data_IF_998119511701
#
_entry.id   IF_998119511701
#
_cell.length_a   1.000
_cell.length_b   1.000
_cell.length_c   1.000
_cell.angle_alpha   90.00
_cell.angle_beta   90.00
_cell.angle_gamma   90.00
#
_symmetry.space_group_name_H-M   'P 1'
#
loop_
_entity.id
_entity.type
_entity.pdbx_description
1 polymer ?
#
# COMPACT_ATOMS: atom_id res chain seq x y z
N UNK A 1 9.60 8.64 -15.08
CA UNK A 1 9.80 7.38 -15.69
C UNK A 1 8.54 6.73 -15.00
N UNK A 2 7.26 6.05 -15.69
CA UNK A 2 6.28 5.01 -15.11
C UNK A 2 6.76 3.87 -14.67
N UNK A 3 6.69 3.68 -13.07
CA UNK A 3 6.57 2.84 -12.04
C UNK A 3 5.42 1.62 -12.39
N UNK A 4 5.86 0.44 -11.99
CA UNK A 4 4.97 -0.57 -12.20
C UNK A 4 4.73 -0.94 -10.92
N UNK A 5 3.17 -0.68 -10.90
CA UNK A 5 2.22 -1.26 -9.47
C UNK A 5 2.13 -2.38 -9.52
N UNK A 6 2.69 -3.02 -8.37
CA UNK A 6 2.63 -4.42 -8.25
C UNK A 6 1.45 -4.28 -6.88
N UNK A 7 0.12 -5.88 -6.29
CA UNK A 7 -0.01 -5.88 -5.01
C UNK A 7 0.42 -7.21 -4.59
N UNK A 8 1.35 -6.92 -3.19
CA UNK A 8 1.66 -7.94 -2.15
C UNK A 8 0.67 -9.10 -2.31
N UNK A 9 1.54 -10.51 -2.56
CA UNK A 9 0.62 -11.48 -2.04
C UNK A 9 1.95 -12.07 -0.87
N UNK A 10 0.34 -12.78 -0.13
CA UNK A 10 0.68 -13.43 1.13
C UNK A 10 1.57 -14.86 0.66
N UNK A 11 2.74 -15.38 1.19
CA UNK A 11 2.78 -16.68 0.91
C UNK A 11 1.71 -17.98 0.87
N UNK A 12 0.63 -17.67 1.55
CA UNK A 12 -0.95 -18.17 1.47
C UNK A 12 -1.75 -17.70 -0.03
N UNK A 13 -1.29 -16.74 -0.34
CA UNK A 13 -2.00 -16.43 -1.86
C UNK A 13 -2.94 -15.04 -1.25
N UNK A 14 -3.18 -14.64 -0.36
CA UNK A 14 -3.87 -13.36 0.03
C UNK A 14 -3.15 -12.32 -0.59
N UNK A 15 -4.20 -11.23 -0.71
CA UNK A 15 -3.68 -9.96 -0.94
C UNK A 15 -4.52 -9.15 -0.33
N UNK A 16 -3.61 -8.72 0.82
CA UNK A 16 -4.47 -7.97 1.79
C UNK A 16 -4.72 -6.23 1.20
N UNK A 17 -4.24 -5.55 0.68
CA UNK A 17 -4.51 -4.31 0.28
C UNK A 17 -6.49 -5.12 -0.81
N UNK A 18 -6.33 -6.09 -1.31
CA UNK A 18 -7.73 -6.06 -2.34
C UNK A 18 -8.54 -6.57 -1.25
N UNK A 19 -8.28 -7.67 -0.34
CA UNK A 19 -8.88 -8.11 0.34
C UNK A 19 -9.68 -6.39 1.25
N UNK A 20 -9.41 -6.01 1.68
CA UNK A 20 -9.47 -4.69 2.33
C UNK A 20 -10.27 -3.41 1.52
N UNK A 21 -9.48 -3.41 -0.10
CA UNK A 21 -10.88 -2.84 -0.87
C UNK A 21 -12.05 -2.79 -1.35
N UNK A 22 -12.03 -4.08 -1.13
CA UNK A 22 -13.31 -5.25 -1.43
C UNK A 22 -14.29 -5.25 -0.06
N UNK A 23 -13.82 -4.63 1.25
CA UNK A 23 -14.57 -4.84 2.15
C UNK A 23 -15.07 -3.45 2.24
N UNK A 24 -14.69 -2.36 1.53
CA UNK A 24 -14.99 -1.14 1.95
C UNK A 24 -16.82 -1.38 0.91
N UNK A 25 -17.27 0.00 1.69
CA UNK A 25 -18.89 -0.10 1.16
C UNK A 25 -19.13 1.12 -0.19
N UNK A 26 -18.44 1.77 0.40
CA UNK A 26 -18.30 3.22 -0.38
C UNK A 26 -17.34 3.20 -1.30
N UNK A 27 -18.43 3.26 -2.82
CA UNK A 27 -18.05 3.31 -3.87
C UNK A 27 -16.69 4.43 -4.14
N UNK A 28 -17.11 5.81 -3.38
CA UNK A 28 -16.07 7.28 -3.95
C UNK A 28 -14.86 7.13 -3.54
N UNK A 29 -14.72 5.88 -2.38
CA UNK A 29 -13.56 5.74 -1.73
C UNK A 29 -12.83 4.99 -2.01
N UNK A 30 -13.25 4.15 -2.82
CA UNK A 30 -12.82 3.33 -3.94
C UNK A 30 -11.93 3.78 -5.42
N UNK A 31 -13.03 4.43 -5.67
CA UNK A 31 -12.50 5.15 -6.90
C UNK A 31 -11.38 6.22 -7.35
N UNK A 32 -11.28 7.04 -5.35
CA UNK A 32 -10.45 7.70 -5.01
C UNK A 32 -8.76 7.10 -4.65
N UNK A 33 -9.13 5.57 -4.54
CA UNK A 33 -7.60 5.13 -3.85
C UNK A 33 -7.26 4.33 -5.12
N UNK A 34 -7.97 3.70 -6.53
CA UNK A 34 -7.49 3.45 -7.56
C UNK A 34 -7.14 5.05 -8.43
N UNK A 35 -7.24 6.18 -8.16
CA UNK A 35 -7.02 7.33 -8.93
C UNK A 35 -5.80 7.83 -8.03
N UNK A 36 -5.69 7.42 -6.87
CA UNK A 36 -4.16 7.55 -6.40
C UNK A 36 -2.90 6.62 -7.08
N UNK A 37 -3.61 4.95 -7.35
CA UNK A 37 -2.34 4.24 -7.45
C UNK A 37 -2.03 4.74 -8.85
N UNK A 38 -2.75 5.06 -10.04
CA UNK A 38 -2.59 5.24 -11.36
C UNK A 38 -1.75 6.75 -11.18
N UNK A 39 -1.33 7.23 -10.01
CA UNK A 39 -0.51 8.81 -9.85
C UNK A 39 0.41 7.95 -9.77
N UNK A 40 0.57 6.93 -8.81
CA UNK A 40 1.74 6.57 -8.30
C UNK A 40 2.79 5.91 -9.74
N UNK A 41 1.88 5.07 -10.40
CA UNK A 41 2.32 3.93 -12.01
C UNK A 41 3.33 5.88 -12.24
N UNK A 42 2.68 7.08 -12.56
CA UNK A 42 3.17 7.88 -13.31
C UNK A 42 4.66 8.32 -11.94
N UNK A 43 4.44 8.02 -11.14
CA UNK A 43 6.09 8.37 -10.03
C UNK A 43 5.10 9.58 -9.24
N UNK A 44 3.88 9.76 -8.88
CA UNK A 44 3.52 10.25 -8.38
C UNK A 44 2.74 10.22 -6.73
N UNK A 45 3.67 10.27 -6.19
CA UNK A 45 2.96 9.58 -4.59
C UNK A 45 1.72 10.61 -3.82
N UNK A 46 2.05 11.59 -3.81
CA UNK A 46 1.26 12.99 -3.55
C UNK A 46 2.13 13.06 -2.03
N UNK A 47 1.67 13.31 -0.73
CA UNK A 47 1.73 13.64 0.58
C UNK A 47 2.36 12.17 0.76
N UNK A 48 3.67 11.77 1.22
CA UNK A 48 4.49 10.62 1.04
C UNK A 48 5.47 10.53 2.49
N UNK A 49 5.45 9.78 3.40
CA UNK A 49 7.02 9.41 3.70
C UNK A 49 7.84 8.32 3.50
N UNK A 50 8.94 8.16 3.53
CA UNK A 50 9.89 7.17 3.44
C UNK A 50 10.55 6.83 5.21
N UNK A 51 10.18 5.43 5.58
CA UNK A 51 10.70 4.88 6.46
C UNK A 51 10.41 3.64 6.74
N UNK A 52 11.88 3.14 6.72
CA UNK A 52 12.14 1.35 7.14
C UNK A 52 12.35 0.71 5.59
N UNK A 53 12.52 0.90 4.94
CA UNK A 53 12.30 0.41 3.48
C UNK A 53 11.19 0.57 3.03
N UNK A 54 9.79 0.98 3.55
CA UNK A 54 8.44 1.38 3.12
C UNK A 54 8.22 3.04 2.84
N UNK A 55 7.27 2.73 2.06
CA UNK A 55 6.07 3.94 2.20
C UNK A 55 5.36 4.51 2.43
N UNK A 56 4.74 5.44 3.09
CA UNK A 56 3.60 5.81 3.65
C UNK A 56 3.01 6.99 3.22
N UNK A 57 1.90 6.70 2.14
CA UNK A 57 1.29 7.80 1.34
C UNK A 57 -0.03 8.46 2.59
N UNK A 58 -0.06 9.25 2.77
CA UNK A 58 -1.04 10.05 2.99
C UNK A 58 -2.62 10.60 2.16
N UNK A 59 -3.53 9.59 2.90
CA UNK A 59 -4.71 9.98 1.77
C UNK A 59 -5.73 10.68 2.85
N UNK A 60 -5.94 12.50 2.39
CA UNK A 60 -6.66 13.69 2.77
C UNK A 60 -7.99 13.21 2.79
N UNK A 61 -8.74 12.03 3.06
CA UNK A 61 -10.40 11.65 2.79
C UNK A 61 -10.56 10.46 3.25
N UNK A 62 -11.89 10.60 3.64
CA UNK A 62 -12.90 9.81 4.62
C UNK A 62 -12.16 9.58 6.20
N UNK A 63 -11.84 8.16 6.68
CA UNK A 63 -11.06 8.21 7.74
C UNK A 63 -9.74 8.76 7.81
N UNK A 64 -9.20 8.84 7.14
CA UNK A 64 -7.56 9.63 6.75
C UNK A 64 -6.48 8.27 6.56
N UNK A 65 -6.87 7.33 5.60
CA UNK A 65 -6.71 6.81 5.08
C UNK A 65 -4.65 6.42 4.54
N UNK A 66 -4.04 5.42 4.95
CA UNK A 66 -2.37 5.50 4.75
C UNK A 66 -2.31 4.09 3.47
N UNK A 67 -1.88 4.45 2.51
CA UNK A 67 -1.32 3.61 2.12
C UNK A 67 0.09 3.37 1.99
N UNK A 68 0.69 2.33 2.29
CA UNK A 68 1.77 1.38 2.68
C UNK A 68 2.20 0.84 1.79
N UNK A 69 3.29 1.29 0.53
CA UNK A 69 3.96 0.82 0.13
C UNK A 69 5.33 -0.12 -0.09
N UNK A 70 5.89 -0.65 -0.87
CA UNK A 70 7.71 -0.87 -0.66
C UNK A 70 7.99 -0.58 -2.30
N UNK A 71 9.08 0.07 -2.53
CA UNK A 71 10.12 0.04 -3.82
C UNK A 71 10.74 -0.89 -3.99
N UNK A 72 10.68 -1.71 -4.77
CA UNK A 72 11.87 -2.40 -5.49
C UNK A 72 12.01 -1.75 -6.89
N UNK A 73 13.01 -1.53 -6.99
CA UNK A 73 13.62 -1.15 -8.88
C UNK A 73 12.35 -0.27 -9.28
N UNK A 74 12.14 -0.22 -10.32
CA UNK A 74 10.96 0.09 -10.93
C UNK A 74 9.87 -0.12 -10.34
N UNK A 75 9.42 -0.49 -9.22
CA UNK A 75 8.32 -1.76 -8.97
C UNK A 75 8.03 -1.01 -7.75
N UNK A 76 6.45 -0.52 -7.75
CA UNK A 76 6.28 -0.23 -6.37
C UNK A 76 5.12 -1.04 -5.84
N UNK A 77 5.19 -1.94 -4.35
CA UNK A 77 4.65 -3.12 -3.89
C UNK A 77 3.93 -2.34 -3.37
N UNK A 78 2.58 -2.70 -3.21
CA UNK A 78 1.36 -2.20 -2.69
C UNK A 78 1.25 -3.42 -1.74
N UNK A 79 1.12 -2.97 -0.11
CA UNK A 79 1.12 -4.00 1.14
C UNK A 79 0.28 -4.06 1.47
N UNK A 80 -0.65 -3.12 2.14
CA UNK A 80 -1.98 -2.70 2.55
C UNK A 80 -2.03 -1.47 2.72
N UNK A 81 -3.35 -0.92 3.36
CA UNK A 81 -3.74 0.57 3.56
C UNK A 81 -4.75 0.59 4.93
N UNK A 82 -3.71 1.04 5.76
CA UNK A 82 -4.43 1.59 7.40
C UNK A 82 -5.65 2.57 6.97
N UNK A 83 -7.00 1.93 7.86
CA UNK A 83 -8.11 2.78 7.90
C UNK A 83 -8.25 3.70 9.17
N UNK A 84 -7.31 3.78 10.30
CA UNK A 84 -8.04 4.74 11.29
C UNK A 84 -6.21 5.12 11.50
N UNK A 85 -6.28 6.41 11.96
CA UNK A 85 -5.18 6.72 12.86
C UNK A 85 -4.47 6.25 13.51
N UNK A 86 -5.49 5.75 14.66
CA UNK A 86 -5.56 5.19 16.06
C UNK A 86 -4.96 3.53 15.84
N UNK A 87 -4.62 3.35 14.86
CA UNK A 87 -4.38 1.88 14.30
C UNK A 87 -2.91 2.09 14.45
N UNK A 88 -2.17 2.86 13.23
CA UNK A 88 -1.12 3.62 12.88
C UNK A 88 0.03 2.65 12.92
N UNK A 89 0.42 2.38 14.22
CA UNK A 89 1.25 1.30 14.67
C UNK A 89 1.37 -0.24 14.40
N UNK A 90 -0.18 -0.50 14.72
CA UNK A 90 -0.34 -1.65 13.65
C UNK A 90 -0.23 -2.10 12.76
N UNK A 91 -0.46 -1.08 11.91
CA UNK A 91 -0.57 -0.61 10.58
C UNK A 91 1.44 -0.54 10.21
N UNK A 92 1.88 -0.08 10.50
CA UNK A 92 3.05 -0.21 10.15
C UNK A 92 3.73 -1.25 10.30
N UNK A 93 3.37 -1.59 11.95
CA UNK A 93 4.37 -3.04 11.63
C UNK A 93 3.98 -4.68 10.83
N UNK A 94 2.58 -4.07 10.72
CA UNK A 94 1.96 -5.13 9.68
C UNK A 94 2.88 -5.24 7.80
N UNK A 95 2.48 -3.76 7.94
CA UNK A 95 3.21 -3.29 6.56
C UNK A 95 4.57 -3.77 6.67
N UNK A 96 5.24 -3.45 7.42
CA UNK A 96 6.76 -4.39 8.04
C UNK A 96 7.01 -5.59 7.38
N UNK A 97 6.35 -6.23 8.50
CA UNK A 97 5.75 -7.65 7.79
C UNK A 97 6.08 -8.13 6.77
N UNK A 98 5.20 -7.62 5.80
CA UNK A 98 4.58 -7.99 4.24
C UNK A 98 6.05 -7.67 3.44
N UNK A 99 6.63 -6.17 3.72
CA UNK A 99 8.16 -5.99 3.02
C UNK A 99 8.94 -7.08 3.65
N UNK A 100 9.04 -7.76 4.66
CA UNK A 100 9.94 -8.86 4.99
C UNK A 100 9.42 -10.04 4.03
N UNK A 101 8.23 -10.32 3.81
CA UNK A 101 7.50 -11.50 3.68
C UNK A 101 8.22 -11.25 1.54
N UNK A 102 7.68 -10.38 1.41
CA UNK A 102 7.91 -10.22 -0.32
C UNK A 102 9.48 -10.52 -0.19
N UNK A 103 10.47 -9.49 0.53
CA UNK A 103 12.03 -9.89 0.18
C UNK A 103 12.38 -11.45 0.28
N UNK A 104 11.88 -12.46 1.10
CA UNK A 104 11.75 -13.39 1.61
C UNK A 104 11.47 -14.42 0.18
N UNK A 105 10.02 -14.05 0.21
CA UNK A 105 9.76 -15.02 -1.75
C UNK A 105 10.27 -14.59 -2.43
N UNK A 106 11.09 -13.45 -2.80
CA UNK A 106 12.09 -13.06 -4.06
C UNK A 106 12.88 -14.01 -3.98
N UNK A 107 13.84 -14.20 -3.12
CA UNK A 107 15.14 -15.26 -2.79
C UNK A 107 14.96 -16.34 -2.76
N UNK A 108 13.67 -17.13 -3.68
CA UNK A 108 13.65 -18.77 -3.79
C UNK A 108 13.40 -18.49 -4.98
#
# INVERSE_FOLDING_TARGET
MDKQVIIYKTNNNKEPFIEWLLSLKERITRERIQARIRRIEQGNFGDHKYFQGIIEIRLHFGKGYRLYCGEDGNKIVVLLIGGNKSNQGKDIKRALEYWEDYHAQKKI
#
